data_IF_162582314474
#
_entry.id   IF_162582314474
#
_cell.length_a   1.000
_cell.length_b   1.000
_cell.length_c   1.000
_cell.angle_alpha   90.00
_cell.angle_beta   90.00
_cell.angle_gamma   90.00
#
_symmetry.space_group_name_H-M   'P 1'
#
loop_
_entity.id
_entity.type
_entity.pdbx_description
1 polymer ?
#
# COMPACT_ATOMS: atom_id res chain seq x y z
N UNK A 1 -1.38 -17.78 24.98
CA UNK A 1 -2.48 -17.45 23.95
C UNK A 1 -3.14 -15.86 23.83
N UNK A 2 -3.73 -15.30 24.85
CA UNK A 2 -3.85 -13.14 24.31
C UNK A 2 -2.68 -12.87 23.97
N UNK A 3 -1.62 -13.26 24.65
CA UNK A 3 -0.29 -12.35 24.48
C UNK A 3 0.54 -12.93 23.26
N UNK A 4 0.14 -13.25 22.76
CA UNK A 4 0.54 -14.14 21.66
C UNK A 4 -0.25 -13.14 20.16
N UNK A 5 -1.30 -12.68 20.79
CA UNK A 5 -2.19 -12.32 19.68
C UNK A 5 -1.42 -10.64 19.27
N UNK A 6 -1.21 -10.14 20.40
CA UNK A 6 -0.88 -8.25 20.55
C UNK A 6 -0.18 -8.05 19.26
N UNK A 7 0.87 -8.82 19.28
CA UNK A 7 1.81 -8.11 17.89
C UNK A 7 1.14 -8.61 16.86
N UNK A 8 0.36 -9.18 16.42
CA UNK A 8 -0.18 -9.66 15.36
C UNK A 8 -1.29 -8.11 14.92
N UNK A 9 -2.08 -8.11 16.31
CA UNK A 9 -2.73 -7.24 15.65
C UNK A 9 -2.73 -6.01 16.33
N UNK A 10 -1.40 -5.50 16.55
CA UNK A 10 -0.89 -4.28 16.49
C UNK A 10 -0.02 -3.96 14.92
N UNK A 11 0.30 -4.86 14.17
CA UNK A 11 0.60 -5.43 13.17
C UNK A 11 -0.10 -5.00 11.64
N UNK A 12 -1.20 -5.28 12.28
CA UNK A 12 -2.56 -5.03 11.06
C UNK A 12 -3.07 -3.15 11.62
N UNK A 13 -2.90 -3.12 12.48
CA UNK A 13 -3.90 -1.84 12.59
C UNK A 13 -2.71 -0.74 12.40
N UNK A 14 -1.12 -1.08 12.28
CA UNK A 14 -0.13 -0.25 11.81
C UNK A 14 -0.08 -0.63 10.15
N UNK A 15 -0.82 -1.79 9.76
CA UNK A 15 -1.03 -1.48 8.08
C UNK A 15 -2.29 -1.42 8.06
N UNK A 16 -3.13 -1.19 8.20
CA UNK A 16 -4.41 -0.58 8.29
C UNK A 16 -3.52 1.48 8.35
N UNK A 17 -3.53 1.89 9.16
CA UNK A 17 -3.31 3.20 9.36
C UNK A 17 -2.07 3.53 8.22
N UNK A 18 -1.27 2.95 7.57
CA UNK A 18 -0.13 3.11 6.77
C UNK A 18 -1.15 3.16 5.58
N UNK A 19 -2.13 1.77 4.98
CA UNK A 19 -2.52 1.87 3.97
C UNK A 19 -3.45 3.11 3.60
N UNK A 20 -4.24 3.42 4.69
CA UNK A 20 -4.81 4.98 4.53
C UNK A 20 -4.37 6.22 4.37
N UNK A 21 -2.99 6.16 4.68
CA UNK A 21 -2.38 7.23 4.75
C UNK A 21 -1.01 7.68 3.51
N UNK A 22 -0.42 6.64 3.75
CA UNK A 22 0.63 6.34 2.59
C UNK A 22 0.46 6.71 1.07
N UNK A 23 -0.60 6.98 0.41
CA UNK A 23 -0.73 7.24 -1.08
C UNK A 23 -0.60 9.09 -0.67
N UNK A 24 -1.11 10.07 0.00
CA UNK A 24 -1.09 11.09 0.48
C UNK A 24 0.26 11.46 1.17
N UNK A 25 0.87 10.99 1.77
CA UNK A 25 2.70 10.89 1.97
C UNK A 25 3.42 12.17 0.40
N UNK A 26 3.19 11.73 -0.39
CA UNK A 26 3.12 12.74 -1.75
C UNK A 26 2.94 14.37 -1.66
N UNK A 27 1.70 14.76 -0.76
CA UNK A 27 1.85 15.83 0.11
C UNK A 27 3.68 16.19 0.81
N UNK A 28 3.84 15.72 1.07
CA UNK A 28 5.18 15.66 2.35
C UNK A 28 6.20 15.79 1.52
N UNK A 29 6.66 15.34 0.00
CA UNK A 29 7.88 14.53 -0.57
C UNK A 29 8.06 15.82 -1.60
N UNK A 30 9.23 16.54 -1.49
CA UNK A 30 9.43 17.30 -2.42
C UNK A 30 9.65 16.60 -3.67
N UNK A 31 9.28 17.32 -4.76
CA UNK A 31 8.78 16.58 -6.30
C UNK A 31 8.02 15.53 -6.59
N UNK A 32 6.95 15.33 -5.82
CA UNK A 32 5.87 14.94 -5.63
C UNK A 32 5.05 15.75 -5.33
N UNK A 33 3.45 15.89 -6.14
CA UNK A 33 2.57 16.34 -5.85
C UNK A 33 1.05 15.43 -5.27
N UNK A 34 0.57 15.83 -4.85
CA UNK A 34 -1.42 15.18 -4.43
C UNK A 34 -1.38 14.21 -6.12
N UNK A 35 -1.94 13.05 -5.79
CA UNK A 35 -2.38 12.20 -6.89
C UNK A 35 -1.22 11.81 -7.32
N UNK A 36 -0.10 11.91 -6.92
CA UNK A 36 1.44 11.38 -7.69
C UNK A 36 1.13 9.95 -8.43
N UNK A 37 1.57 9.80 -9.85
CA UNK A 37 1.19 8.70 -10.35
C UNK A 37 2.06 7.84 -9.48
N UNK A 38 3.32 7.83 -8.41
CA UNK A 38 3.64 6.60 -7.99
C UNK A 38 2.83 6.32 -6.59
N UNK A 39 2.28 6.98 -5.81
CA UNK A 39 1.82 6.86 -4.62
C UNK A 39 -0.06 6.60 -5.03
N UNK A 40 -0.34 6.97 -5.91
CA UNK A 40 -1.63 6.91 -6.36
C UNK A 40 -2.50 6.22 -7.48
N UNK A 41 -2.13 4.61 -7.53
CA UNK A 41 -2.42 3.91 -8.48
C UNK A 41 -1.92 2.12 -7.86
N UNK A 42 -1.34 1.66 -9.36
CA UNK A 42 -0.91 0.09 -9.11
C UNK A 42 0.64 -0.06 -8.08
N UNK A 43 1.14 1.32 -8.46
CA UNK A 43 2.75 0.80 -8.47
C UNK A 43 3.23 0.69 -7.06
N UNK A 44 2.45 1.59 -5.80
CA UNK A 44 2.61 1.42 -4.76
C UNK A 44 2.32 -0.03 -3.93
N UNK A 45 0.76 -0.32 -4.19
CA UNK A 45 0.54 -1.34 -3.65
C UNK A 45 1.27 -2.42 -4.27
N UNK A 46 1.87 -2.66 -5.74
CA UNK A 46 2.67 -3.68 -5.91
C UNK A 46 4.22 -3.79 -5.38
N UNK A 47 4.89 -2.49 -5.01
CA UNK A 47 5.98 -2.27 -4.50
C UNK A 47 5.95 -2.90 -2.91
N UNK A 48 4.97 -2.45 -2.47
CA UNK A 48 4.42 -3.07 -1.07
C UNK A 48 4.47 -4.52 -1.08
N UNK A 49 3.94 -4.97 -2.12
CA UNK A 49 3.74 -6.56 -2.22
C UNK A 49 5.03 -7.16 -2.62
N UNK A 50 5.88 -6.67 -3.44
CA UNK A 50 7.36 -7.17 -3.64
C UNK A 50 8.02 -7.37 -2.43
N UNK A 51 7.84 -6.17 -1.75
CA UNK A 51 8.75 -6.03 -0.61
C UNK A 51 8.55 -7.48 0.48
N UNK A 52 7.14 -7.74 0.84
CA UNK A 52 6.75 -8.60 1.64
C UNK A 52 7.10 -10.05 1.51
N UNK A 53 6.84 -10.13 -0.39
CA UNK A 53 7.32 -11.55 -0.86
C UNK A 53 8.35 -11.16 -0.21
N UNK A 54 9.52 -10.65 -1.03
CA UNK A 54 10.79 -10.33 -0.80
C UNK A 54 11.64 -11.10 0.40
N UNK A 55 10.51 -9.97 1.60
CA UNK A 55 11.21 -10.20 2.80
C UNK A 55 11.02 -11.58 3.72
N UNK A 56 9.40 -12.48 3.05
CA UNK A 56 9.25 -13.83 3.51
C UNK A 56 10.16 -14.39 2.67
N UNK A 57 10.67 -14.35 1.80
CA UNK A 57 11.63 -15.42 0.70
C UNK A 57 13.35 -15.01 1.42
N UNK A 58 13.89 -14.09 1.87
CA UNK A 58 14.92 -13.97 2.61
C UNK A 58 15.05 -14.36 4.12
N UNK A 59 13.54 -14.30 4.80
CA UNK A 59 13.75 -15.27 6.01
C UNK A 59 13.91 -16.20 6.50
N UNK A 60 13.56 -16.95 4.76
CA UNK A 60 13.37 -18.32 4.90
C UNK A 60 14.65 -19.14 4.56
N UNK A 61 15.71 -18.83 3.88
CA UNK A 61 17.00 -20.07 3.77
C UNK A 61 18.58 -19.36 4.51
N UNK A 62 18.24 -18.27 5.35
CA UNK A 62 19.19 -18.08 6.00
C UNK A 62 19.15 -18.50 7.69
N UNK A 63 17.92 -19.17 7.68
CA UNK A 63 17.70 -19.31 9.43
C UNK A 63 17.55 -20.56 9.84
N UNK A 64 18.28 -21.75 9.65
CA UNK A 64 17.96 -22.95 10.25
C UNK A 64 17.86 -23.13 11.05
N UNK A 65 18.50 -22.30 12.00
CA UNK A 65 18.79 -22.36 13.57
C UNK A 65 17.59 -21.09 14.31
N UNK A 66 17.01 -20.41 13.67
CA UNK A 66 16.09 -19.37 13.55
C UNK A 66 14.36 -19.79 13.33
N UNK A 67 13.76 -20.93 13.40
CA UNK A 67 12.67 -21.59 12.71
C UNK A 67 11.64 -21.09 13.23
N UNK A 68 11.71 -20.56 14.99
CA UNK A 68 10.74 -19.47 15.55
C UNK A 68 10.67 -18.40 15.42
N UNK A 69 11.82 -17.97 14.92
CA UNK A 69 11.82 -16.31 14.47
C UNK A 69 10.84 -16.28 13.20
N UNK A 70 11.40 -17.04 11.86
CA UNK A 70 10.87 -17.03 10.66
C UNK A 70 9.51 -17.06 10.18
N UNK A 71 8.72 -17.79 11.51
CA UNK A 71 7.35 -18.16 11.12
C UNK A 71 6.55 -16.75 11.96
N UNK A 72 7.43 -16.40 13.39
CA UNK A 72 6.76 -15.11 13.87
C UNK A 72 6.83 -14.00 13.05
N UNK A 73 7.84 -13.69 11.78
CA UNK A 73 8.13 -12.65 10.94
C UNK A 73 7.19 -12.57 9.73
N UNK A 74 7.04 -14.03 9.48
CA UNK A 74 5.97 -14.31 8.47
C UNK A 74 4.56 -14.16 8.55
N UNK A 75 4.45 -14.32 9.53
CA UNK A 75 2.79 -13.93 10.83
C UNK A 75 2.48 -12.47 10.53
N UNK A 76 3.30 -11.74 11.16
CA UNK A 76 3.54 -10.52 11.61
C UNK A 76 3.28 -9.78 10.23
N UNK A 77 4.14 -10.35 9.08
CA UNK A 77 4.03 -9.80 7.94
C UNK A 77 2.61 -9.70 7.49
N UNK A 78 1.76 -11.00 7.01
CA UNK A 78 0.89 -11.46 7.02
C UNK A 78 -0.01 -10.73 7.51
N UNK A 79 -0.39 -10.13 8.58
CA UNK A 79 -1.03 -9.38 9.20
C UNK A 79 -0.79 -7.88 8.77
N UNK A 80 0.16 -7.30 8.64
CA UNK A 80 0.68 -6.50 7.97
C UNK A 80 -0.06 -5.84 6.55
N UNK A 81 0.10 -7.03 5.64
CA UNK A 81 -0.68 -7.26 4.70
C UNK A 81 -2.10 -7.12 4.71
N UNK A 82 -2.90 -7.85 5.31
CA UNK A 82 -4.42 -8.06 5.51
C UNK A 82 -4.71 -6.23 6.18
N UNK A 83 -4.03 -5.62 7.06
CA UNK A 83 -4.58 -4.60 7.35
C UNK A 83 -3.86 -3.19 5.92
N UNK A 84 -2.86 -3.37 5.61
CA UNK A 84 -2.65 -1.74 4.46
C UNK A 84 -3.32 -2.10 2.97
N UNK A 85 -3.84 -3.90 2.41
CA UNK A 85 -4.07 -3.70 0.98
C UNK A 85 -5.57 -3.47 1.31
N UNK A 86 -6.51 -3.71 2.19
CA UNK A 86 -7.73 -3.17 2.11
C UNK A 86 -7.86 -1.63 2.70
N UNK A 87 -6.69 -0.89 3.48
CA UNK A 87 -6.66 0.24 3.78
C UNK A 87 -6.51 1.52 2.55
N UNK A 88 -5.53 0.61 1.86
CA UNK A 88 -4.86 1.19 0.86
C UNK A 88 -6.15 1.31 -0.63
N UNK A 89 -7.18 0.18 -0.52
CA UNK A 89 -8.26 0.14 -1.29
C UNK A 89 -9.26 0.86 -0.71
N UNK A 90 -9.40 1.01 0.46
CA UNK A 90 -10.41 2.01 0.64
C UNK A 90 -10.53 3.35 0.56
N UNK A 91 -8.96 3.48 0.77
CA UNK A 91 -8.30 5.64 0.28
C UNK A 91 -8.35 5.09 -1.23
N UNK A 92 -8.00 4.38 -2.36
CA UNK A 92 -8.35 4.61 -3.50
C UNK A 92 -9.55 4.85 -3.79
N UNK A 93 -10.72 4.22 -3.34
CA UNK A 93 -12.14 4.03 -3.40
C UNK A 93 -12.21 5.55 -3.25
N UNK A 94 -12.22 6.43 -2.32
CA UNK A 94 -12.71 7.70 -2.18
C UNK A 94 -12.14 8.51 -3.51
N UNK A 95 -10.95 8.02 -3.53
CA UNK A 95 -10.16 9.24 -5.06
C UNK A 95 -10.93 8.92 -6.39
N UNK A 96 -11.47 7.82 -6.28
CA UNK A 96 -12.13 7.46 -7.73
C UNK A 96 -13.69 7.64 -8.09
N UNK A 97 -13.73 8.60 -6.95
CA UNK A 97 -15.25 9.28 -7.06
C UNK A 97 -14.86 11.05 -6.29
N UNK A 98 -14.28 11.92 -7.00
CA UNK A 98 -13.51 12.80 -6.48
C UNK A 98 -15.69 13.53 -6.99
N UNK A 99 -15.72 14.85 -6.66
CA UNK A 99 -16.85 15.44 -6.48
C UNK A 99 -16.51 16.43 -8.11
N UNK A 100 -15.69 16.43 -8.58
CA UNK A 100 -15.15 16.93 -10.22
C UNK A 100 -13.81 16.26 -10.83
N UNK A 101 -13.73 16.06 -12.12
CA UNK A 101 -12.57 15.70 -12.60
C UNK A 101 -11.40 16.70 -12.94
N UNK A 102 -10.77 17.69 -12.05
CA UNK A 102 -10.70 18.67 -12.39
C UNK A 102 -9.26 18.81 -11.21
N UNK A 103 -7.95 19.57 -12.04
CA UNK A 103 -6.68 20.30 -10.74
C UNK A 103 -6.60 18.94 -10.02
N UNK A 104 -6.44 19.13 -8.56
CA UNK A 104 -5.93 17.67 -7.92
C UNK A 104 -6.67 16.57 -8.01
N UNK A 105 -7.61 16.75 -8.71
CA UNK A 105 -8.49 15.07 -8.62
C UNK A 105 -8.02 14.17 -10.00
N UNK A 106 -7.12 14.72 -10.79
CA UNK A 106 -6.06 14.42 -11.62
C UNK A 106 -4.92 13.50 -11.29
N UNK A 107 -4.56 12.56 -12.04
CA UNK A 107 -2.93 12.04 -11.68
C UNK A 107 -1.94 12.88 -12.35
N UNK A 108 -0.98 12.93 -11.39
CA UNK A 108 0.43 14.13 -11.85
C UNK A 108 1.52 13.18 -12.25
N UNK A 109 1.91 13.06 -13.29
CA UNK A 109 3.22 11.93 -14.01
C UNK A 109 4.14 12.86 -14.34
N UNK A 110 5.14 12.23 -14.33
CA UNK A 110 6.24 12.85 -14.98
C UNK A 110 6.47 13.11 -16.45
N UNK A 111 5.44 12.70 -16.75
CA UNK A 111 5.22 13.59 -18.21
C UNK A 111 3.62 14.36 -18.80
N UNK A 112 3.49 14.52 -17.65
CA UNK A 112 2.42 15.58 -17.73
C UNK A 112 1.05 15.06 -16.84
N UNK A 113 -0.03 16.04 -16.43
CA UNK A 113 -1.39 15.36 -15.85
C UNK A 113 -2.48 14.67 -16.90
N UNK A 114 -2.37 13.23 -16.35
CA UNK A 114 -3.31 12.65 -17.33
C UNK A 114 -4.82 12.92 -17.59
N UNK A 115 -5.22 12.93 -18.30
CA UNK A 115 -6.67 13.41 -18.65
C UNK A 115 -7.55 12.56 -17.42
N UNK A 116 -8.63 13.00 -17.73
CA UNK A 116 -10.16 12.65 -16.51
C UNK A 116 -9.99 10.84 -16.61
N UNK A 117 -10.11 10.39 -18.21
CA UNK A 117 -10.11 8.42 -18.11
C UNK A 117 -8.72 7.92 -18.06
N UNK A 118 -7.89 8.84 -18.66
CA UNK A 118 -6.29 8.17 -17.67
C UNK A 118 -6.03 8.28 -15.81
N UNK A 119 -6.48 9.02 -16.01
CA UNK A 119 -7.06 9.26 -13.85
C UNK A 119 -7.23 7.96 -13.58
N UNK A 120 -8.58 8.07 -14.14
CA UNK A 120 -9.71 7.33 -13.57
C UNK A 120 -9.21 5.75 -14.00
N UNK A 121 -8.62 5.13 -14.73
CA UNK A 121 -7.76 3.86 -14.98
C UNK A 121 -6.65 3.26 -14.07
N UNK A 122 -6.11 4.41 -14.03
CA UNK A 122 -4.69 4.74 -13.55
C UNK A 122 -5.20 4.16 -11.81
N UNK A 123 -6.25 5.30 -11.31
CA UNK A 123 -6.93 4.61 -9.66
C UNK A 123 -6.70 3.72 -9.94
N UNK A 124 -8.64 3.14 -11.08
CA UNK A 124 -8.89 2.10 -10.97
C UNK A 124 -7.86 0.57 -10.98
N UNK A 125 -6.62 0.40 -11.55
CA UNK A 125 -5.92 -0.43 -11.39
C UNK A 125 -5.16 -0.50 -10.36
N UNK A 126 -5.04 0.71 -9.43
CA UNK A 126 -4.62 0.78 -7.90
C UNK A 126 -5.61 -0.31 -6.98
N UNK A 127 -6.38 -0.02 -7.50
CA UNK A 127 -8.04 -0.45 -6.67
C UNK A 127 -7.64 -2.23 -7.28
N UNK A 128 -8.11 -2.29 -8.30
CA UNK A 128 -7.62 -4.11 -9.13
C UNK A 128 -6.66 -4.74 -8.02
N UNK A 129 -5.63 -3.99 -8.47
CA UNK A 129 -4.30 -4.38 -7.59
C UNK A 129 -4.39 -4.99 -6.17
N UNK A 130 -4.89 -3.64 -5.31
CA UNK A 130 -4.81 -4.01 -3.77
C UNK A 130 -6.30 -4.89 -3.35
N UNK A 131 -6.54 -5.52 -3.92
CA UNK A 131 -7.88 -6.03 -3.63
C UNK A 131 -7.13 -7.59 -4.42
#
# INVERSE_FOLDING_TARGET
MIQEWIPNLLTLFVGVSIGLHMADWDHKLPLLDHRSFWTHGMILPITVWWLLVSGYSIADPYFEDAKLNAEDWSRLLRFFALGFFPGYAIHMCFDLFPKKWHGGALIKSPFGVLPMVGSFIWLLCGQIVAN
#
